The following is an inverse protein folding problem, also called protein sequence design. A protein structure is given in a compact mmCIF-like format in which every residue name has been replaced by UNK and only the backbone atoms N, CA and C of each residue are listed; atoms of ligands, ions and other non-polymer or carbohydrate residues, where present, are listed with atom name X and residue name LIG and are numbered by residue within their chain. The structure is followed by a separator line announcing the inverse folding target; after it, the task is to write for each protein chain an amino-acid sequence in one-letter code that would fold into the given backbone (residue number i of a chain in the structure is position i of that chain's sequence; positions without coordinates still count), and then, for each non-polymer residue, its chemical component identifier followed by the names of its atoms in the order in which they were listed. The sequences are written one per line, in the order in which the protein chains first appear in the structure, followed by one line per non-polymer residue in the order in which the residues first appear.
data_IF_114446424370
#
_entry.id   IF_114446424370
#
_cell.length_a   1.000
_cell.length_b   1.000
_cell.length_c   1.000
_cell.angle_alpha   90.00
_cell.angle_beta   90.00
_cell.angle_gamma   90.00
#
_symmetry.space_group_name_H-M   'P 1'
#
loop_
_entity.id
_entity.type
_entity.pdbx_description
1 polymer ?
#
# COMPACT_ATOMS: atom_id res chain seq x y z
N UNK A 1 -24.80 -12.38 13.90
CA UNK A 1 -24.16 -10.83 13.69
C UNK A 1 -22.76 -11.10 13.98
N UNK A 2 -22.04 -11.66 14.87
CA UNK A 2 -20.91 -11.68 14.92
C UNK A 2 -19.98 -12.48 13.68
N UNK A 3 -20.37 -13.93 13.63
CA UNK A 3 -19.84 -14.46 12.32
C UNK A 3 -19.58 -13.73 11.10
N UNK A 4 -20.50 -12.73 10.77
CA UNK A 4 -21.03 -12.13 9.72
C UNK A 4 -19.31 -11.11 9.68
N UNK A 5 -19.79 -10.27 10.69
CA UNK A 5 -18.81 -9.44 10.99
C UNK A 5 -17.10 -9.95 11.05
N UNK A 6 -17.03 -11.09 11.58
CA UNK A 6 -15.56 -11.70 11.40
C UNK A 6 -15.25 -12.07 10.29
N UNK A 7 -16.57 -12.62 8.91
CA UNK A 7 -16.24 -12.98 8.14
C UNK A 7 -15.89 -11.72 6.71
N UNK A 8 -16.24 -10.76 6.99
CA UNK A 8 -16.25 -9.86 6.69
C UNK A 8 -14.77 -9.02 6.49
N UNK A 9 -14.24 -8.46 7.84
CA UNK A 9 -12.95 -8.04 8.45
C UNK A 9 -11.63 -9.40 7.48
N UNK A 10 -12.11 -10.81 8.09
CA UNK A 10 -11.23 -11.33 7.38
C UNK A 10 -11.22 -11.66 5.46
N UNK A 11 -12.12 -11.45 4.80
CA UNK A 11 -11.90 -11.45 3.61
C UNK A 11 -11.73 -10.33 3.22
N UNK A 12 -12.04 -8.83 3.71
CA UNK A 12 -11.32 -7.81 3.43
C UNK A 12 -9.69 -7.90 3.53
N UNK A 13 -9.00 -8.29 4.67
CA UNK A 13 -7.71 -8.36 5.04
C UNK A 13 -7.37 -8.80 4.73
N UNK A 14 -7.83 -9.94 3.84
CA UNK A 14 -6.89 -10.92 2.85
C UNK A 14 -7.07 -10.55 1.79
N UNK A 15 -7.75 -10.05 0.73
CA UNK A 15 -7.61 -8.99 -0.54
C UNK A 15 -7.07 -7.69 -0.45
N UNK A 16 -7.00 -7.15 1.04
CA UNK A 16 -6.21 -6.06 0.89
C UNK A 16 -4.83 -6.54 1.02
N UNK A 17 -4.43 -7.46 1.61
CA UNK A 17 -3.48 -8.49 1.68
C UNK A 17 -2.50 -8.52 0.46
N UNK A 18 -3.38 -9.34 -0.50
CA UNK A 18 -3.23 -10.04 -1.64
C UNK A 18 -2.80 -8.85 -2.51
N UNK A 19 -3.72 -7.84 -2.68
CA UNK A 19 -3.35 -6.84 -3.79
C UNK A 19 -1.99 -5.65 -3.44
N UNK A 20 -2.08 -5.77 -2.04
CA UNK A 20 -0.45 -4.69 -1.60
C UNK A 20 0.46 -5.11 -1.29
N UNK A 21 0.80 -6.51 -1.23
CA UNK A 21 1.90 -7.08 -0.99
C UNK A 21 2.43 -6.82 -2.74
N UNK A 22 1.47 -7.35 -3.88
CA UNK A 22 2.13 -7.57 -5.36
C UNK A 22 3.08 -5.82 -5.69
N UNK A 23 1.92 -5.02 -4.97
CA UNK A 23 2.17 -3.62 -5.44
C UNK A 23 3.67 -3.16 -4.88
N UNK A 24 3.78 -3.66 -3.26
CA UNK A 24 4.91 -3.21 -2.42
C UNK A 24 5.93 -3.37 -3.27
N UNK A 25 5.89 -4.53 -4.02
CA UNK A 25 7.32 -5.28 -4.60
C UNK A 25 7.62 -5.21 -5.89
N UNK A 26 6.25 -4.76 -6.17
CA UNK A 26 6.69 -4.14 -8.05
C UNK A 26 7.32 -2.41 -7.62
N UNK A 27 6.37 -2.08 -7.15
CA UNK A 27 6.99 -0.50 -6.63
C UNK A 27 8.71 -0.51 -6.23
N UNK A 28 8.88 -1.84 -5.16
CA UNK A 28 10.31 -1.89 -5.12
C UNK A 28 11.33 -2.10 -6.33
N UNK A 29 10.64 -2.61 -6.74
CA UNK A 29 11.68 -3.38 -8.23
C UNK A 29 11.37 -2.17 -9.21
N UNK A 30 10.59 -1.37 -9.46
CA UNK A 30 10.84 -0.02 -9.68
C UNK A 30 11.84 1.25 -9.57
N UNK A 31 11.74 1.35 -8.60
CA UNK A 31 13.16 2.21 -7.63
C UNK A 31 13.94 1.59 -7.78
N UNK A 32 14.40 0.31 -7.52
CA UNK A 32 16.09 -0.51 -7.62
C UNK A 32 16.32 -0.41 -9.56
N UNK A 33 15.28 -0.57 -10.38
CA UNK A 33 15.95 -0.17 -11.62
C UNK A 33 15.87 1.41 -12.14
N UNK A 34 15.22 2.52 -11.56
CA UNK A 34 15.43 3.98 -11.82
C UNK A 34 16.37 4.91 -11.03
N UNK A 35 16.94 3.57 -10.38
CA UNK A 35 17.86 4.49 -9.26
C UNK A 35 19.28 3.88 -10.38
N UNK A 36 19.29 2.85 -11.04
CA UNK A 36 20.35 2.35 -11.99
C UNK A 36 20.32 3.43 -13.28
N UNK A 37 19.27 4.30 -13.68
CA UNK A 37 20.20 4.71 -14.80
C UNK A 37 20.69 6.18 -15.15
N UNK A 38 20.51 6.54 -13.53
CA UNK A 38 21.07 7.92 -13.01
C UNK A 38 22.55 7.80 -13.10
N UNK A 39 23.52 6.47 -13.58
CA UNK A 39 25.13 6.92 -13.09
C UNK A 39 25.47 6.79 -14.81
N UNK A 40 25.06 6.69 -15.36
CA UNK A 40 25.59 6.89 -16.73
C UNK A 40 26.05 8.13 -18.01
N UNK A 41 26.25 9.27 -17.31
CA UNK A 41 25.80 10.29 -17.89
C UNK A 41 27.11 11.58 -17.32
N UNK A 42 27.97 10.74 -16.16
CA UNK A 42 29.38 11.84 -16.22
C UNK A 42 30.74 10.84 -16.02
N UNK A 43 30.93 10.53 -16.92
CA UNK A 43 32.38 10.34 -16.92
C UNK A 43 33.43 10.04 -18.79
N UNK A 44 33.32 11.06 -19.23
CA UNK A 44 34.27 11.54 -19.93
C UNK A 44 33.96 13.25 -20.21
N UNK A 45 35.33 13.70 -19.32
CA UNK A 45 36.16 14.75 -19.45
C UNK A 45 36.66 15.37 -18.55
N UNK A 46 38.32 15.70 -19.13
CA UNK A 46 39.30 16.22 -17.98
C UNK A 46 40.46 15.82 -17.26
N UNK A 47 41.71 15.08 -17.36
CA UNK A 47 42.75 15.00 -17.04
C UNK A 47 43.48 16.03 -16.38
N UNK A 48 43.40 16.49 -15.38
CA UNK A 48 43.55 17.32 -14.85
C UNK A 48 44.94 16.87 -12.96
N UNK A 49 45.68 16.81 -13.00
CA UNK A 49 46.18 16.58 -11.98
C UNK A 49 45.82 17.68 -11.03
N UNK A 50 45.59 16.97 -9.56
CA UNK A 50 45.89 17.58 -8.30
C UNK A 50 45.44 16.41 -6.74
N UNK A 51 46.41 16.04 -6.82
CA UNK A 51 46.47 15.20 -5.27
C UNK A 51 45.46 16.28 -3.85
N UNK A 52 44.53 16.18 -3.96
CA UNK A 52 43.41 16.55 -2.74
C UNK A 52 43.36 15.63 -1.92
N UNK A 53 43.55 15.48 -0.65
CA UNK A 53 42.62 14.72 0.29
C UNK A 53 41.82 14.24 0.07
N UNK A 54 41.01 13.10 -0.39
CA UNK A 54 39.74 12.42 -0.60
C UNK A 54 38.96 12.27 0.91
N UNK A 55 38.91 13.19 1.87
CA UNK A 55 38.11 12.96 2.91
C UNK A 55 37.06 12.14 2.10
N UNK A 56 36.78 11.05 1.85
CA UNK A 56 35.85 10.17 1.31
C UNK A 56 34.66 9.97 2.37
N UNK A 57 33.65 11.32 2.22
CA UNK A 57 32.49 11.02 3.20
C UNK A 57 31.34 10.23 2.29
N UNK A 58 31.46 9.02 1.51
CA UNK A 58 30.71 8.50 1.15
C UNK A 58 29.45 8.19 1.69
N UNK A 59 28.34 9.10 0.84
CA UNK A 59 26.85 8.61 1.37
C UNK A 59 26.94 7.54 0.78
N UNK A 60 26.99 6.37 1.19
CA UNK A 60 26.26 5.05 1.07
C UNK A 60 24.82 5.00 1.14
N UNK A 61 24.44 4.95 -0.36
CA UNK A 61 23.14 4.89 -0.42
C UNK A 61 22.48 3.73 0.70
N UNK A 62 21.50 3.88 1.01
CA UNK A 62 20.53 3.37 2.45
C UNK A 62 20.22 1.78 1.27
N UNK A 63 21.33 0.82 1.75
CA UNK A 63 20.63 -0.49 1.00
C UNK A 63 19.08 -0.67 1.50
N UNK A 64 18.09 -0.85 -0.09
CA UNK A 64 17.07 -1.28 0.56
C UNK A 64 16.47 -2.60 1.25
N UNK A 65 15.98 -2.44 2.16
CA UNK A 65 15.85 -3.46 3.33
C UNK A 65 15.57 -4.64 2.28
N UNK A 66 15.13 -5.75 3.35
CA UNK A 66 14.74 -7.03 2.82
C UNK A 66 13.48 -7.34 2.62
N UNK A 67 12.96 -8.38 1.02
CA UNK A 67 12.10 -8.39 0.82
C UNK A 67 11.12 -9.11 1.98
N UNK A 68 11.63 -10.06 3.02
CA UNK A 68 11.15 -10.28 3.89
C UNK A 68 10.34 -9.26 4.94
N UNK A 69 11.26 -8.23 5.05
CA UNK A 69 10.82 -7.55 5.81
C UNK A 69 9.87 -6.35 5.28
N UNK A 70 10.02 -6.35 4.02
CA UNK A 70 9.03 -5.41 3.29
C UNK A 70 7.99 -6.09 3.58
N UNK A 71 7.68 -7.29 3.33
CA UNK A 71 6.12 -8.13 3.22
C UNK A 71 5.42 -8.26 4.64
N UNK A 72 6.72 -8.32 5.60
CA UNK A 72 5.94 -8.23 7.34
C UNK A 72 5.91 -7.19 7.37
N UNK A 73 6.18 -6.02 6.79
CA UNK A 73 5.43 -4.28 7.21
C UNK A 73 4.58 -4.45 6.47
N UNK A 74 4.11 -4.72 5.69
CA UNK A 74 3.04 -4.53 4.68
C UNK A 74 2.09 -5.27 5.33
N UNK A 75 2.00 -6.75 5.91
CA UNK A 75 1.39 -7.41 6.44
C UNK A 75 0.78 -6.89 7.81
N UNK A 76 1.77 -6.61 8.81
CA UNK A 76 1.53 -5.86 10.22
C UNK A 76 0.69 -4.50 9.87
N UNK A 77 1.08 -3.64 9.05
CA UNK A 77 0.09 -2.73 9.07
C UNK A 77 -1.02 -2.79 8.24
N UNK A 78 -1.59 -3.82 7.54
CA UNK A 78 -3.00 -3.63 7.30
C UNK A 78 -3.56 -4.69 8.71
N UNK A 79 -2.83 -5.67 8.85
CA UNK A 79 -3.46 -6.33 10.13
C UNK A 79 -4.00 -5.00 11.11
N UNK A 80 -3.06 -3.94 10.94
CA UNK A 80 -3.24 -3.12 11.96
C UNK A 80 -4.68 -2.18 11.56
N UNK A 81 -4.36 -1.82 10.44
CA UNK A 81 -5.19 -0.40 9.36
C UNK A 81 -6.93 -0.96 8.98
N UNK A 82 -6.79 -2.12 8.75
CA UNK A 82 -7.74 -2.35 7.69
C UNK A 82 -8.58 -2.89 8.75
N UNK A 83 -8.64 -3.30 9.96
CA UNK A 83 -9.72 -4.10 10.58
C UNK A 83 -10.82 -2.40 11.25
N UNK A 84 -9.63 -1.54 11.58
CA UNK A 84 -10.26 -0.19 12.17
C UNK A 84 -11.08 0.50 11.01
N UNK A 85 -10.25 0.56 9.24
CA UNK A 85 -11.10 1.43 8.81
C UNK A 85 -11.94 0.40 8.52
N UNK A 86 -12.40 -0.79 8.46
CA UNK A 86 -13.94 -1.35 7.64
C UNK A 86 -14.94 -1.10 9.05
N UNK A 87 -14.41 -1.21 10.48
CA UNK A 87 -15.17 -0.87 11.57
C UNK A 87 -15.74 0.66 11.36
N UNK A 88 -14.81 1.64 10.85
CA UNK A 88 -15.39 2.87 10.83
C UNK A 88 -16.44 3.60 9.58
N UNK A 89 -15.68 2.59 8.84
CA UNK A 89 -17.03 2.63 7.46
C UNK A 89 -18.33 1.74 7.68
N UNK A 90 -18.09 0.83 8.07
CA UNK A 90 -19.52 0.20 8.94
C UNK A 90 -20.33 0.89 10.12
N UNK A 91 -19.76 1.72 11.25
CA UNK A 91 -20.48 2.39 12.13
C UNK A 91 -20.81 3.67 11.19
N UNK A 92 -20.05 4.64 10.27
CA UNK A 92 -20.27 5.65 9.04
C UNK A 92 -21.75 5.12 8.29
N UNK A 93 -21.62 4.01 7.60
CA UNK A 93 -23.41 3.65 7.13
C UNK A 93 -23.94 3.47 8.35
N UNK A 94 -24.26 2.71 9.03
CA UNK A 94 -25.34 2.79 10.38
C UNK A 94 -25.97 3.85 10.93
N UNK A 95 -25.11 4.93 11.02
CA UNK A 95 -25.41 5.98 11.85
C UNK A 95 -25.02 7.50 11.29
N UNK A 96 -25.01 7.66 10.23
CA UNK A 96 -24.89 8.52 9.37
C UNK A 96 -25.61 8.79 8.28
N UNK A 97 -26.08 9.65 7.38
CA UNK A 97 -26.86 9.80 6.27
C UNK A 97 -26.56 9.32 5.21
N UNK A 98 -26.99 9.02 4.36
CA UNK A 98 -26.72 7.95 3.20
C UNK A 98 -25.61 9.11 2.30
N UNK A 99 -26.02 10.44 2.02
CA UNK A 99 -25.05 11.54 1.66
C UNK A 99 -23.65 11.59 2.31
N UNK A 100 -23.12 11.03 3.42
CA UNK A 100 -22.38 11.30 4.23
C UNK A 100 -21.02 10.44 4.16
N UNK A 101 -21.93 9.16 3.60
CA UNK A 101 -21.46 7.82 4.13
C UNK A 101 -19.63 7.93 2.70
N UNK A 102 -20.06 8.22 1.30
CA UNK A 102 -18.78 8.52 0.88
C UNK A 102 -17.68 9.62 1.60
N UNK A 103 -17.99 10.76 1.22
CA UNK A 103 -17.26 11.83 2.02
C UNK A 103 -16.53 10.53 3.64
N UNK A 104 -17.01 10.61 4.40
CA UNK A 104 -16.68 9.42 5.30
C UNK A 104 -15.42 8.29 5.10
N UNK A 105 -15.86 7.99 3.99
CA UNK A 105 -15.01 6.51 3.78
C UNK A 105 -13.64 6.82 2.93
N UNK A 106 -13.52 7.95 2.12
CA UNK A 106 -12.79 9.04 1.53
C UNK A 106 -11.76 9.76 2.86
N UNK A 107 -12.31 9.63 3.90
CA UNK A 107 -11.76 10.49 5.29
C UNK A 107 -11.08 9.49 5.76
N UNK A 108 -11.33 8.44 6.11
CA UNK A 108 -11.01 6.97 6.87
C UNK A 108 -9.82 6.05 5.90
N UNK A 109 -10.23 6.14 4.57
CA UNK A 109 -8.79 5.82 3.77
C UNK A 109 -7.61 6.98 3.64
N UNK A 110 -7.57 8.59 3.89
CA UNK A 110 -6.71 9.10 3.78
C UNK A 110 -6.03 9.03 5.10
N UNK A 111 -6.82 8.60 6.18
CA UNK A 111 -6.18 8.64 7.40
C UNK A 111 -5.47 7.48 7.55
N UNK A 112 -6.13 5.78 6.60
CA UNK A 112 -5.33 5.08 6.53
C UNK A 112 -3.92 5.24 6.07
N UNK A 113 -3.99 5.84 4.98
CA UNK A 113 -2.91 6.24 3.94
C UNK A 113 -1.75 6.67 4.88
N UNK A 114 -2.33 8.13 5.50
CA UNK A 114 -1.40 9.01 6.36
C UNK A 114 -0.73 8.02 7.82
N UNK A 115 -1.55 7.16 8.55
CA UNK A 115 -0.83 6.16 9.41
C UNK A 115 0.30 5.34 8.84
N UNK A 116 -0.21 4.56 7.74
CA UNK A 116 0.88 3.78 7.12
C UNK A 116 1.75 4.42 6.41
N UNK A 117 1.66 5.50 6.18
CA UNK A 117 3.24 6.31 5.67
C UNK A 117 4.11 6.54 6.96
N UNK A 118 3.46 6.95 7.85
CA UNK A 118 3.95 7.43 8.96
C UNK A 118 5.06 6.07 9.58
N UNK A 119 4.33 5.05 9.61
CA UNK A 119 4.94 3.78 10.54
C UNK A 119 5.78 3.49 9.07
N UNK A 120 5.75 3.41 8.09
CA UNK A 120 6.61 3.10 7.11
C UNK A 120 7.87 3.90 6.97
N UNK A 121 7.79 5.15 7.39
CA UNK A 121 8.92 6.36 7.42
C UNK A 121 9.15 5.91 9.02
N UNK A 122 8.47 5.62 9.95
CA UNK A 122 9.51 5.01 11.34
C UNK A 122 10.20 3.75 11.23
N UNK A 123 9.93 3.29 9.99
CA UNK A 123 10.73 2.10 9.58
C UNK A 123 12.09 2.27 9.22
N UNK A 124 12.08 3.36 8.15
CA UNK A 124 13.01 3.75 7.35
C UNK A 124 14.48 3.78 8.02
N UNK A 125 14.13 4.48 8.92
CA UNK A 125 15.49 4.75 10.13
C UNK A 125 16.21 3.76 10.60
N UNK A 126 15.45 2.39 10.58
CA UNK A 126 15.98 0.88 10.64
C UNK A 126 17.13 0.26 10.12
N UNK A 127 18.45 -0.29 10.26
CA UNK A 127 18.98 -0.80 9.38
C UNK A 127 18.15 -1.71 9.04
N UNK A 128 18.04 -2.58 7.63
CA UNK A 128 17.33 -3.64 6.96
C UNK A 128 15.83 -3.08 6.42
N UNK A 129 15.02 -1.87 6.85
CA UNK A 129 13.85 -1.80 6.96
C UNK A 129 13.68 -0.29 5.76
N UNK A 130 14.45 -0.46 5.30
CA UNK A 130 14.19 0.64 4.28
C UNK A 130 13.21 0.25 2.94
N UNK A 131 12.18 1.43 2.95
CA UNK A 131 11.15 1.03 2.05
C UNK A 131 10.86 1.80 1.19
N UNK A 132 11.96 2.92 1.07
CA UNK A 132 12.05 3.58 -0.16
C UNK A 132 11.62 4.57 -0.18
N UNK A 133 10.05 5.15 -1.05
CA UNK A 133 9.31 6.32 -0.44
C UNK A 133 8.00 6.00 0.19
N UNK A 134 7.80 6.28 1.77
CA UNK A 134 7.12 5.40 2.14
C UNK A 134 5.36 5.87 1.60
N UNK A 135 5.25 7.26 1.57
CA UNK A 135 4.18 7.75 1.34
C UNK A 135 3.57 7.45 0.08
N UNK A 136 4.24 6.71 -0.87
CA UNK A 136 4.29 7.04 -2.28
C UNK A 136 3.72 5.12 -2.32
N UNK A 137 4.54 4.27 -1.82
CA UNK A 137 4.36 2.79 -1.29
C UNK A 137 2.49 2.98 -0.49
N UNK A 138 1.94 3.66 0.74
CA UNK A 138 0.98 3.80 1.03
C UNK A 138 -0.21 3.98 0.09
N UNK A 139 -0.01 5.28 -0.49
CA UNK A 139 -0.73 5.67 -1.43
C UNK A 139 -1.37 5.02 -2.65
N UNK A 140 -0.02 4.49 -3.20
CA UNK A 140 -0.42 3.43 -4.22
C UNK A 140 -1.10 2.09 -3.87
N UNK A 141 -0.53 1.98 -2.93
CA UNK A 141 -1.17 0.34 -2.53
C UNK A 141 -2.89 0.35 -1.76
N UNK A 142 -2.73 1.46 -1.09
CA UNK A 142 -4.53 2.03 -0.91
C UNK A 142 -4.89 1.83 -2.04
N UNK A 143 -4.97 2.99 -3.00
CA UNK A 143 -5.51 2.93 -4.35
C UNK A 143 -5.77 1.85 -5.27
N UNK A 144 -5.28 0.89 -5.11
CA UNK A 144 -4.68 -0.12 -5.67
C UNK A 144 -6.33 -1.08 -5.45
N UNK A 145 -5.51 -1.28 -3.97
CA UNK A 145 -6.74 -2.12 -2.94
C UNK A 145 -7.95 -1.62 -3.10
N UNK A 146 -8.32 -0.12 -2.90
CA UNK A 146 -9.97 0.35 -3.17
C UNK A 146 -10.38 -0.11 -4.61
N UNK A 147 -9.60 0.38 -5.79
CA UNK A 147 -10.18 0.37 -6.72
C UNK A 147 -10.38 -1.39 -7.30
N UNK A 148 -9.42 -2.13 -6.77
CA UNK A 148 -9.76 -3.35 -7.09
C UNK A 148 -11.03 -4.05 -6.28
N UNK A 149 -11.21 -3.61 -5.23
CA UNK A 149 -12.61 -3.60 -4.01
C UNK A 149 -13.69 -3.47 -4.65
N UNK A 150 -13.71 -2.10 -5.20
CA UNK A 150 -14.89 -1.71 -5.90
C UNK A 150 -15.02 -2.24 -6.96
N UNK A 151 -13.93 -2.78 -7.66
CA UNK A 151 -14.67 -3.40 -9.28
C UNK A 151 -14.79 -4.94 -8.80
N UNK A 152 -14.26 -5.33 -8.10
CA UNK A 152 -14.67 -6.93 -7.32
C UNK A 152 -16.53 -6.78 -6.88
N UNK A 153 -16.47 -5.97 -5.73
CA UNK A 153 -17.78 -5.50 -5.85
C UNK A 153 -19.07 -5.63 -6.92
N UNK A 154 -18.73 -4.98 -7.81
CA UNK A 154 -19.48 -4.26 -8.60
C UNK A 154 -19.82 -6.32 -9.31
N UNK A 155 -18.80 -7.16 -9.78
CA UNK A 155 -19.20 -8.17 -10.24
C UNK A 155 -19.87 -9.00 -9.15
N UNK A 156 -19.72 -9.20 -8.20
CA UNK A 156 -20.35 -10.26 -7.00
C UNK A 156 -22.25 -9.57 -7.15
N UNK A 157 -22.20 -8.08 -7.25
CA UNK A 157 -23.48 -7.54 -7.43
C UNK A 157 -23.76 -8.08 -8.65
N UNK A 158 -23.33 -8.00 -9.67
CA UNK A 158 -24.12 -8.21 -11.07
C UNK A 158 -24.24 -10.28 -11.03
N UNK A 159 -23.13 -11.08 -10.09
CA UNK A 159 -23.22 -12.62 -10.53
C UNK A 159 -24.56 -12.88 -9.75
N UNK A 160 -24.56 -12.07 -8.68
CA UNK A 160 -26.15 -12.39 -7.62
C UNK A 160 -27.19 -11.83 -8.14
N UNK A 161 -27.13 -11.00 -9.25
CA UNK A 161 -28.41 -10.40 -9.97
C UNK A 161 -28.52 -11.63 -10.89
N UNK A 162 -27.47 -12.06 -11.68
CA UNK A 162 -27.74 -12.90 -12.61
C UNK A 162 -28.38 -14.19 -11.86
N UNK A 163 -27.97 -14.53 -10.97
CA UNK A 163 -28.10 -15.94 -9.89
C UNK A 163 -29.76 -16.02 -9.86
N UNK A 164 -30.51 -14.41 -9.13
CA UNK A 164 -31.53 -14.69 -8.45
C UNK A 164 -32.16 -14.26 -9.89
N UNK A 165 -31.88 -14.02 -11.60
CA UNK A 165 -33.12 -13.78 -12.11
C UNK A 165 -33.22 -15.57 -12.89
N UNK A 166 -31.98 -15.90 -12.77
CA UNK A 166 -32.33 -17.52 -13.34
C UNK A 166 -32.62 -18.46 -12.37
N UNK A 167 -32.97 -18.63 -10.91
CA UNK A 167 -33.98 -19.49 -9.88
C UNK A 167 -35.38 -18.55 -9.55
N UNK A 168 -35.74 -17.69 -10.67
CA UNK A 168 -37.26 -16.97 -10.53
C UNK A 168 -37.69 -17.64 -12.06
N UNK A 169 -37.25 -18.38 -12.72
CA UNK A 169 -37.58 -19.01 -13.98
C UNK A 169 -38.02 -20.15 -14.53
N UNK A 170 -38.38 -20.98 -12.96
CA UNK A 170 -39.11 -22.17 -12.91
C UNK A 170 -40.77 -22.06 -11.96
#
# INVERSE_FOLDING_TARGET
MKAYLIKMFGISLALTILVELPVAFVLRWGMKHLGRTGKKTESTSNGGRQATVSTSGGRTKPALGSKRHLALLVVLVNLLTNPLAVLLCWLGRMYLPPFLSLPVQLLVEAAVVAVEAWIYRSFMEKPGWQTGRPVLLSLTANVCSWTIGIVCGRWIDLAVAIALRLGQGW
#
